data_IF_962277617705
#
_entry.id   IF_962277617705
#
_cell.length_a   1.000
_cell.length_b   1.000
_cell.length_c   1.000
_cell.angle_alpha   90.00
_cell.angle_beta   90.00
_cell.angle_gamma   90.00
#
_symmetry.space_group_name_H-M   'P 1'
#
loop_
_entity.id
_entity.type
_entity.pdbx_description
1 polymer ?
#
# COMPACT_ATOMS: atom_id res chain seq x y z
N UNK A 1 -11.16 -2.78 5.19
CA UNK A 1 -9.65 -1.87 4.49
C UNK A 1 -9.74 -1.15 3.75
N UNK A 2 -10.68 -1.11 2.58
CA UNK A 2 -10.76 -0.18 1.81
C UNK A 2 -10.81 1.26 2.42
N UNK A 3 -11.29 1.33 3.06
CA UNK A 3 -11.47 2.88 3.69
C UNK A 3 -10.12 3.41 4.27
N UNK A 4 -9.11 1.93 4.42
CA UNK A 4 -7.66 2.49 5.32
C UNK A 4 -6.65 2.83 4.33
N UNK A 5 -7.06 1.86 2.75
CA UNK A 5 -6.07 2.14 1.63
C UNK A 5 -6.29 3.45 0.98
N UNK A 6 -7.50 3.77 1.11
CA UNK A 6 -8.08 5.09 0.73
C UNK A 6 -7.45 6.07 1.54
N UNK A 7 -7.22 6.28 2.67
CA UNK A 7 -7.25 6.98 3.82
C UNK A 7 -5.46 7.38 4.10
N UNK A 8 -4.31 5.75 3.95
CA UNK A 8 -3.15 6.07 3.68
C UNK A 8 -2.99 6.60 1.91
N UNK A 9 -3.76 6.50 1.32
CA UNK A 9 -3.22 7.19 -0.57
C UNK A 9 -3.44 8.90 0.25
N UNK A 10 -4.28 9.29 0.82
CA UNK A 10 -4.81 10.57 0.59
C UNK A 10 -4.00 11.55 1.82
N UNK A 11 -2.92 10.64 2.74
CA UNK A 11 -2.06 11.41 3.77
C UNK A 11 -0.97 10.92 2.94
N UNK A 12 -0.84 10.34 2.23
CA UNK A 12 0.63 9.85 1.73
C UNK A 12 1.30 10.77 0.46
N UNK A 13 2.53 11.56 0.45
CA UNK A 13 2.81 12.53 -0.19
C UNK A 13 3.39 12.26 -1.58
N UNK A 14 2.20 11.17 -2.36
CA UNK A 14 2.27 10.65 -3.87
C UNK A 14 1.80 11.48 -5.23
N UNK A 15 2.27 13.00 -4.35
CA UNK A 15 2.01 14.28 -5.62
C UNK A 15 3.42 13.91 -6.90
N UNK A 16 4.10 13.17 -6.75
CA UNK A 16 4.81 12.87 -7.75
C UNK A 16 4.97 11.48 -8.14
N UNK A 17 5.79 10.75 -9.53
CA UNK A 17 6.04 9.59 -9.65
C UNK A 17 7.39 9.00 -8.93
N UNK A 18 8.10 10.31 -8.83
CA UNK A 18 9.18 9.84 -7.85
C UNK A 18 8.77 9.63 -6.27
N UNK A 19 7.57 10.21 -5.61
CA UNK A 19 7.47 9.74 -4.20
C UNK A 19 6.66 9.27 -4.55
N UNK A 20 5.63 8.61 -5.22
CA UNK A 20 4.74 7.35 -5.23
C UNK A 20 5.35 6.18 -5.31
N UNK A 21 6.62 6.10 -6.45
CA UNK A 21 7.32 4.99 -6.64
C UNK A 21 7.93 5.09 -5.01
N UNK A 22 8.35 5.44 -4.30
CA UNK A 22 9.24 5.19 -3.12
C UNK A 22 8.21 5.10 -2.43
N UNK A 23 6.95 5.86 -2.22
CA UNK A 23 5.82 5.21 -0.99
C UNK A 23 5.50 3.63 -1.30
N UNK A 24 5.30 2.94 -2.81
CA UNK A 24 5.30 1.45 -2.63
C UNK A 24 6.43 0.58 -2.53
N UNK A 25 7.70 1.18 -2.50
CA UNK A 25 8.56 0.60 -2.00
C UNK A 25 8.29 0.48 -0.53
N UNK A 26 8.29 1.58 0.37
CA UNK A 26 8.07 1.47 1.79
C UNK A 26 7.28 0.33 2.17
N UNK A 27 5.69 0.57 1.56
CA UNK A 27 4.67 0.16 1.77
C UNK A 27 5.11 -1.69 1.73
N UNK A 28 5.69 -2.10 0.63
CA UNK A 28 5.78 -3.24 0.40
C UNK A 28 7.21 -3.94 1.44
N UNK A 29 8.23 -3.22 1.61
CA UNK A 29 8.69 -3.79 2.62
C UNK A 29 8.19 -3.68 3.74
N UNK A 30 7.57 -2.87 4.35
CA UNK A 30 7.06 -3.25 5.53
C UNK A 30 5.64 -4.07 5.37
N UNK A 31 4.77 -4.56 4.67
CA UNK A 31 3.89 -6.15 4.59
C UNK A 31 5.06 -7.25 4.69
N UNK A 32 5.78 -6.68 3.71
CA UNK A 32 7.40 -8.35 4.14
C UNK A 32 7.62 -8.33 5.66
N UNK A 33 7.33 -7.52 5.95
CA UNK A 33 8.37 -7.22 7.48
C UNK A 33 7.20 -7.69 8.42
N UNK A 34 5.81 -7.88 8.04
CA UNK A 34 4.83 -8.22 8.78
C UNK A 34 4.92 -9.98 8.54
N UNK A 35 4.42 -10.22 7.14
CA UNK A 35 4.75 -11.44 6.57
C UNK A 35 5.80 -12.65 7.60
N UNK A 36 7.58 -12.13 7.11
CA UNK A 36 8.59 -12.47 7.74
C UNK A 36 8.12 -12.63 9.44
N UNK A 37 7.57 -11.98 10.11
CA UNK A 37 7.48 -11.93 11.31
C UNK A 37 6.28 -12.91 11.43
N UNK A 38 5.26 -13.61 10.58
CA UNK A 38 4.39 -13.98 10.89
C UNK A 38 2.70 -13.34 11.56
N UNK A 39 2.89 -12.24 11.33
CA UNK A 39 1.68 -11.05 11.90
C UNK A 39 0.62 -11.35 10.39
N UNK A 40 1.12 -11.43 9.96
CA UNK A 40 -0.02 -11.51 8.41
C UNK A 40 0.43 -12.45 7.37
N UNK A 41 -0.50 -13.51 6.89
CA UNK A 41 -0.45 -14.82 6.13
C UNK A 41 0.61 -13.85 4.17
N UNK A 42 0.69 -14.85 3.37
CA UNK A 42 0.89 -14.45 2.24
C UNK A 42 -0.10 -14.09 1.30
N UNK A 43 -1.76 -14.33 1.65
CA UNK A 43 -2.72 -14.08 0.97
C UNK A 43 -3.08 -12.74 1.33
N UNK A 44 -3.01 -12.37 2.99
CA UNK A 44 -3.66 -11.13 3.51
C UNK A 44 -2.08 -9.74 2.43
N UNK A 45 -1.03 -10.12 2.69
CA UNK A 45 0.07 -9.73 2.18
C UNK A 45 -0.48 -9.07 0.62
N UNK A 46 -0.75 -10.17 0.05
CA UNK A 46 -1.39 -9.67 -1.71
C UNK A 46 -2.35 -8.99 -1.62
N UNK A 47 -3.37 -9.56 -0.69
CA UNK A 47 -4.76 -8.25 -0.26
C UNK A 47 -4.08 -7.08 -0.32
N UNK A 48 -3.68 -6.42 0.57
CA UNK A 48 -2.61 -5.33 0.88
C UNK A 48 -2.30 -4.84 -0.24
N UNK A 49 -1.48 -5.19 -1.32
CA UNK A 49 -1.47 -4.62 -2.25
C UNK A 49 -2.23 -4.67 -3.10
N UNK A 50 -2.91 -5.50 -3.18
CA UNK A 50 -4.18 -5.35 -4.35
C UNK A 50 -4.88 -3.56 -3.92
N UNK A 51 -5.32 -3.73 -2.61
CA UNK A 51 -6.15 -2.63 -2.03
C UNK A 51 -4.97 -1.35 -2.42
N UNK A 52 -3.98 -1.19 -1.87
CA UNK A 52 -2.90 0.39 -1.89
C UNK A 52 -3.42 0.77 -3.49
N UNK A 53 -2.73 -0.52 -4.56
CA UNK A 53 -3.23 -0.15 -6.13
C UNK A 53 -4.36 0.42 -6.13
N UNK A 54 -5.50 -0.60 -6.13
CA UNK A 54 -7.40 0.22 -6.19
C UNK A 54 -7.15 2.06 -5.30
N UNK A 55 -6.71 1.80 -4.25
CA UNK A 55 -7.28 2.96 -3.82
C UNK A 55 -5.79 4.32 -4.42
N UNK A 56 -5.00 3.90 -5.04
CA UNK A 56 -4.35 4.64 -5.85
C UNK A 56 -4.86 5.07 -7.00
N UNK A 57 -5.31 3.63 -7.91
CA UNK A 57 -6.12 4.21 -9.26
C UNK A 57 -6.60 4.93 -9.04
N UNK A 58 -8.19 4.69 -8.09
CA UNK A 58 -8.79 5.37 -7.41
C UNK A 58 -8.42 6.89 -7.62
N UNK A 59 -8.07 7.38 -6.82
CA UNK A 59 -7.19 8.51 -6.48
C UNK A 59 -6.48 9.53 -7.80
N UNK A 60 -6.51 8.80 -9.10
CA UNK A 60 -6.16 8.98 -10.33
C UNK A 60 -7.24 9.74 -11.18
N UNK A 61 -8.43 8.92 -10.79
CA UNK A 61 -9.64 8.88 -11.92
C UNK A 61 -10.28 10.44 -11.44
#
# INVERSE_FOLDING_TARGET
MKTFAEAVIAIAPVASRKSRNRFFRYYDRWTNRLFMRGFISLHERQDLRKQIAEAYLASLM
#
